data_IF_881076039049
#
_entry.id   IF_881076039049
#
_cell.length_a   1.000
_cell.length_b   1.000
_cell.length_c   1.000
_cell.angle_alpha   90.00
_cell.angle_beta   90.00
_cell.angle_gamma   90.00
#
_symmetry.space_group_name_H-M   'P 1'
#
loop_
_entity.id
_entity.type
_entity.pdbx_description
1 polymer ?
#
# COMPACT_ATOMS: atom_id res chain seq x y z
N UNK A 1 -7.32 -17.73 45.24
CA UNK A 1 -6.91 -17.17 43.27
C UNK A 1 -5.86 -17.62 43.09
N UNK A 2 -6.01 -17.60 41.57
CA UNK A 2 -4.72 -18.63 40.73
C UNK A 2 -3.64 -18.39 40.84
N UNK A 3 -3.08 -17.18 41.29
CA UNK A 3 -1.75 -16.24 41.80
C UNK A 3 -1.31 -17.55 42.91
N UNK A 4 -2.47 -17.54 44.21
CA UNK A 4 -1.89 -18.46 45.51
C UNK A 4 -1.69 -19.97 44.71
N UNK A 5 -1.98 -20.35 43.99
CA UNK A 5 -2.00 -21.81 43.33
C UNK A 5 -0.90 -21.82 42.90
N UNK A 6 -0.29 -20.76 41.88
CA UNK A 6 1.12 -20.36 41.15
C UNK A 6 2.21 -20.56 42.17
N UNK A 7 2.16 -19.90 43.16
CA UNK A 7 2.62 -19.88 43.85
C UNK A 7 2.84 -21.19 44.67
N UNK A 8 1.93 -21.59 44.86
CA UNK A 8 2.25 -23.15 45.67
C UNK A 8 3.20 -24.21 45.22
N UNK A 9 2.68 -23.91 43.60
CA UNK A 9 3.39 -25.02 42.33
C UNK A 9 4.97 -24.98 42.49
N UNK A 10 5.42 -23.33 42.73
CA UNK A 10 6.68 -23.14 42.58
C UNK A 10 6.92 -23.32 44.08
N UNK A 11 6.98 -23.01 44.67
CA UNK A 11 7.15 -23.52 46.14
C UNK A 11 7.71 -24.96 46.30
N UNK A 12 6.47 -26.56 45.78
CA UNK A 12 6.39 -27.40 45.63
C UNK A 12 7.82 -27.33 44.78
N UNK A 13 7.63 -27.07 43.86
CA UNK A 13 9.00 -26.96 42.55
C UNK A 13 10.49 -26.37 43.42
N UNK A 14 10.53 -25.95 44.38
CA UNK A 14 11.67 -25.64 44.46
C UNK A 14 12.18 -24.40 43.95
N UNK A 15 11.52 -23.60 43.16
CA UNK A 15 11.58 -22.46 42.13
C UNK A 15 11.47 -21.17 42.53
N UNK A 16 12.47 -20.94 43.44
CA UNK A 16 12.55 -19.97 44.40
C UNK A 16 12.89 -18.68 43.50
N UNK A 17 13.24 -18.66 42.25
CA UNK A 17 13.89 -17.83 41.10
C UNK A 17 12.11 -17.34 40.62
N UNK A 18 11.47 -18.00 40.15
CA UNK A 18 10.03 -17.72 39.47
C UNK A 18 9.08 -17.28 40.77
N UNK A 19 9.32 -17.32 42.16
CA UNK A 19 8.54 -17.01 43.37
C UNK A 19 8.59 -15.63 43.36
N UNK A 20 10.44 -15.40 43.36
CA UNK A 20 11.01 -14.13 43.85
C UNK A 20 10.44 -12.78 42.21
N UNK A 21 10.47 -13.62 40.88
CA UNK A 21 9.96 -12.96 40.20
C UNK A 21 8.45 -12.45 40.50
N UNK A 22 7.99 -13.15 40.47
CA UNK A 22 5.97 -13.12 40.35
C UNK A 22 5.66 -12.13 41.88
N UNK A 23 6.79 -12.22 43.29
CA UNK A 23 7.16 -11.32 43.95
C UNK A 23 7.27 -9.55 43.96
N UNK A 24 8.50 -10.12 42.98
CA UNK A 24 8.77 -8.71 42.52
C UNK A 24 7.94 -7.59 41.70
N UNK A 25 7.29 -8.23 40.73
CA UNK A 25 6.21 -7.80 39.81
C UNK A 25 4.79 -7.42 40.35
N UNK A 26 4.26 -8.06 41.61
CA UNK A 26 3.46 -7.43 42.02
C UNK A 26 3.51 -6.27 42.85
N UNK A 27 3.11 -5.44 42.55
CA UNK A 27 2.85 -4.06 43.34
C UNK A 27 1.70 -3.77 44.48
N UNK A 28 1.15 -4.79 44.75
CA UNK A 28 -0.23 -5.38 45.83
C UNK A 28 0.83 -5.58 46.93
N UNK A 29 1.55 -6.41 46.67
CA UNK A 29 2.40 -7.53 47.35
C UNK A 29 3.45 -6.17 47.73
N UNK A 30 4.00 -5.92 47.13
CA UNK A 30 5.15 -4.30 47.68
C UNK A 30 4.51 -3.10 48.56
N UNK A 31 3.18 -3.09 48.16
CA UNK A 31 2.52 -1.94 49.13
C UNK A 31 1.87 -2.71 49.94
N UNK A 32 2.05 -4.05 50.09
CA UNK A 32 1.35 -4.99 51.73
C UNK A 32 2.79 -5.04 52.33
N UNK A 33 3.96 -5.21 52.00
CA UNK A 33 5.02 -5.21 52.41
C UNK A 33 5.68 -4.07 53.08
N UNK A 34 5.35 -2.98 52.29
CA UNK A 34 5.59 -1.43 52.39
C UNK A 34 5.20 -1.22 53.78
N UNK A 35 4.12 -1.84 54.01
CA UNK A 35 2.62 -1.27 55.25
C UNK A 35 3.12 -2.02 56.55
N UNK A 36 3.35 -3.50 56.33
CA UNK A 36 3.69 -4.70 57.33
C UNK A 36 4.92 -4.25 57.78
N UNK A 37 5.99 -4.03 56.88
CA UNK A 37 7.37 -4.09 57.22
C UNK A 37 7.71 -2.75 58.15
N UNK A 38 6.87 -1.92 58.40
CA UNK A 38 7.01 -1.26 60.08
C UNK A 38 7.20 -1.59 61.07
N UNK A 39 6.24 -2.38 60.99
CA UNK A 39 5.37 -3.46 62.02
C UNK A 39 6.50 -4.63 62.28
N UNK A 40 6.74 -4.84 61.57
CA UNK A 40 7.34 -6.88 61.33
C UNK A 40 8.89 -7.18 61.00
N UNK A 41 9.43 -5.85 60.89
CA UNK A 41 10.86 -5.85 60.57
C UNK A 41 11.45 -5.44 61.64
N UNK A 42 13.05 -5.72 61.95
CA UNK A 42 13.94 -4.86 62.62
C UNK A 42 14.18 -3.76 61.65
N UNK A 43 14.53 -2.41 62.23
CA UNK A 43 15.22 -1.51 61.42
C UNK A 43 15.95 -1.20 60.34
N UNK A 44 17.09 -2.73 60.64
CA UNK A 44 18.51 -2.93 59.94
C UNK A 44 17.76 -4.09 58.68
N UNK A 45 16.43 -4.64 58.92
CA UNK A 45 16.19 -5.69 58.19
C UNK A 45 15.19 -4.83 57.15
N UNK A 46 14.49 -3.76 57.66
CA UNK A 46 13.62 -2.99 56.48
C UNK A 46 14.68 -2.09 55.57
N UNK A 47 15.52 -1.23 56.18
CA UNK A 47 16.39 -0.63 55.32
C UNK A 47 17.23 -1.57 54.19
N UNK A 48 17.21 -2.91 54.64
CA UNK A 48 18.51 -3.85 53.58
C UNK A 48 17.62 -4.51 52.78
N UNK A 49 16.16 -4.21 52.87
CA UNK A 49 14.80 -4.85 51.82
C UNK A 49 14.49 -3.98 51.62
N UNK A 50 14.62 -1.97 51.58
CA UNK A 50 13.61 -1.07 51.15
C UNK A 50 14.89 -0.38 49.91
N UNK A 51 16.33 -0.46 50.80
CA UNK A 51 17.12 0.09 49.38
C UNK A 51 17.30 -0.91 47.90
N UNK A 52 17.56 -1.72 48.07
CA UNK A 52 17.54 -2.44 46.60
C UNK A 52 16.23 -2.41 45.78
N UNK A 53 14.87 -2.68 46.91
CA UNK A 53 13.46 -2.70 46.37
C UNK A 53 13.21 -1.25 45.85
N UNK A 54 13.64 -0.33 46.52
CA UNK A 54 13.39 0.97 45.82
C UNK A 54 14.11 1.32 44.47
N UNK A 55 15.51 0.76 44.21
CA UNK A 55 16.40 1.12 43.05
C UNK A 55 15.89 -0.04 41.96
N UNK A 56 15.17 -0.65 42.42
CA UNK A 56 14.50 -2.12 41.43
C UNK A 56 13.45 -1.25 40.65
N UNK A 57 11.72 -0.82 41.68
CA UNK A 57 11.23 -0.30 41.31
C UNK A 57 11.22 0.99 40.37
N UNK A 58 12.31 1.57 40.76
CA UNK A 58 13.18 2.92 39.43
C UNK A 58 13.43 2.59 38.26
N UNK A 59 13.92 1.08 38.47
CA UNK A 59 14.38 0.60 36.99
C UNK A 59 13.22 0.09 36.50
N UNK A 60 12.53 -0.44 37.01
CA UNK A 60 11.73 -1.44 36.91
C UNK A 60 10.20 -0.33 35.67
N UNK A 61 9.68 1.15 36.55
CA UNK A 61 9.43 2.04 35.91
C UNK A 61 9.82 2.96 35.34
N UNK A 62 11.26 2.53 34.85
CA UNK A 62 11.86 3.19 33.03
C UNK A 62 11.71 2.25 32.12
N UNK A 63 11.33 0.95 32.66
CA UNK A 63 10.82 0.30 31.08
C UNK A 63 9.60 0.72 30.68
N UNK A 64 9.84 0.82 29.63
CA UNK A 64 8.73 1.86 28.39
C UNK A 64 7.55 0.99 28.90
N UNK A 65 7.32 0.04 28.68
CA UNK A 65 6.12 -1.31 28.49
C UNK A 65 5.15 -1.38 30.14
N UNK A 66 6.66 -0.81 30.97
CA UNK A 66 5.75 -0.66 32.69
C UNK A 66 5.13 0.39 32.61
N UNK A 67 5.58 1.80 32.42
CA UNK A 67 5.56 2.70 32.57
C UNK A 67 4.42 3.06 31.86
N UNK A 68 4.22 2.72 30.61
CA UNK A 68 2.91 3.14 29.39
C UNK A 68 2.06 2.48 29.10
N UNK A 69 2.08 1.23 29.53
CA UNK A 69 1.57 -0.26 29.37
C UNK A 69 -0.09 -0.01 30.09
N UNK A 70 -1.07 -0.64 29.64
CA UNK A 70 -2.47 -0.11 30.48
C UNK A 70 -2.58 -1.67 31.65
N UNK A 71 -2.48 -0.85 32.76
CA UNK A 71 -2.60 -2.13 33.67
C UNK A 71 -3.72 -1.99 34.72
N UNK A 72 -4.38 -3.00 34.85
CA UNK A 72 -5.83 -2.62 36.22
C UNK A 72 -5.58 -2.08 37.37
N UNK A 73 -4.30 -2.06 37.65
CA UNK A 73 -4.27 -1.40 38.87
C UNK A 73 -3.79 0.03 38.64
N UNK A 74 -3.53 0.49 37.32
CA UNK A 74 -3.08 1.71 37.60
C UNK A 74 -3.75 1.76 35.99
N UNK A 75 -5.09 2.88 35.89
CA UNK A 75 -5.53 2.92 34.91
C UNK A 75 -5.70 4.23 34.98
N UNK A 76 -5.28 5.11 34.01
CA UNK A 76 -5.09 6.62 33.67
C UNK A 76 -5.37 7.19 32.26
N UNK A 77 -5.95 7.84 31.73
CA UNK A 77 -6.11 8.74 30.01
C UNK A 77 -4.92 8.01 29.61
N UNK A 78 -3.50 8.19 30.22
CA UNK A 78 -1.83 8.20 29.81
C UNK A 78 -2.33 6.89 28.99
N UNK A 79 -2.22 5.82 30.14
CA UNK A 79 -2.24 4.31 29.66
C UNK A 79 -3.31 3.50 28.53
N UNK A 80 -4.91 4.51 28.63
CA UNK A 80 -5.53 3.73 27.85
C UNK A 80 -4.99 4.39 26.56
N UNK A 81 -4.33 5.15 26.10
CA UNK A 81 -3.85 6.14 24.78
C UNK A 81 -2.32 5.01 24.33
N UNK A 82 -1.58 5.40 25.20
CA UNK A 82 -0.12 4.56 25.13
C UNK A 82 -0.30 3.12 24.84
N UNK A 83 -0.81 2.33 25.63
CA UNK A 83 -0.83 1.26 25.59
C UNK A 83 -1.04 0.46 24.23
N UNK A 84 -1.72 1.20 23.41
CA UNK A 84 -2.10 0.89 21.89
C UNK A 84 -0.64 1.59 20.80
N UNK A 85 0.16 1.97 21.08
CA UNK A 85 1.82 1.89 20.46
C UNK A 85 2.59 1.43 21.30
N UNK A 86 2.17 1.01 22.44
CA UNK A 86 3.53 -0.33 22.51
C UNK A 86 3.77 -1.36 22.21
N UNK A 87 4.17 -2.44 22.27
CA UNK A 87 4.76 -3.91 21.62
C UNK A 87 5.88 -4.52 22.42
N UNK A 88 5.92 -5.88 22.67
CA UNK A 88 6.24 -6.96 23.75
C UNK A 88 7.22 -7.07 22.54
N UNK A 89 7.51 -7.05 21.23
CA UNK A 89 8.52 -7.29 20.67
C UNK A 89 8.25 -7.31 19.28
N UNK A 90 9.62 -7.11 18.22
CA UNK A 90 9.46 -7.08 17.12
C UNK A 90 8.62 -7.68 15.93
N UNK A 91 8.17 -9.41 16.72
CA UNK A 91 6.77 -10.22 15.65
C UNK A 91 6.16 -9.18 15.95
N UNK A 92 5.33 -8.99 17.50
CA UNK A 92 4.13 -8.09 17.60
C UNK A 92 4.21 -7.16 16.44
N UNK A 93 5.32 -5.98 16.48
CA UNK A 93 4.77 -5.25 15.92
C UNK A 93 4.83 -5.00 14.21
N UNK A 94 4.97 -6.26 13.83
CA UNK A 94 5.22 -6.67 12.33
C UNK A 94 3.64 -6.83 12.04
N UNK A 95 3.49 -8.24 13.10
CA UNK A 95 1.95 -8.58 13.00
C UNK A 95 1.19 -7.56 13.19
N UNK A 96 1.13 -6.87 14.16
CA UNK A 96 0.13 -5.62 14.03
C UNK A 96 -0.14 -5.06 12.77
N UNK A 97 1.34 -3.89 12.41
CA UNK A 97 1.34 -3.52 11.21
C UNK A 97 0.83 -3.87 9.99
N UNK A 98 0.75 -5.11 9.73
CA UNK A 98 0.55 -6.23 8.55
C UNK A 98 -1.38 -5.87 8.68
N UNK A 99 -1.55 -6.41 9.71
CA UNK A 99 -3.30 -6.25 9.96
C UNK A 99 -3.67 -4.79 9.30
N UNK A 100 -2.98 -3.58 10.25
CA UNK A 100 -3.11 -2.72 10.08
C UNK A 100 -3.22 -1.95 8.67
N UNK A 101 -2.29 -2.65 8.28
CA UNK A 101 -2.21 -2.25 6.79
C UNK A 101 -2.63 -2.72 5.46
N UNK A 102 -3.56 -4.04 5.61
CA UNK A 102 -4.41 -4.73 5.17
C UNK A 102 -6.15 -4.23 5.20
N UNK A 103 -6.16 -3.71 6.39
CA UNK A 103 -7.81 -3.60 6.77
C UNK A 103 -7.73 -2.01 6.68
N UNK A 104 -6.79 -1.55 7.46
CA UNK A 104 -6.93 0.25 7.94
C UNK A 104 -6.42 0.88 6.78
N UNK A 105 -6.17 0.73 5.61
CA UNK A 105 -5.87 1.13 4.85
C UNK A 105 -7.38 1.65 3.80
N UNK A 106 -8.02 0.18 3.66
CA UNK A 106 -9.70 0.11 3.18
C UNK A 106 -10.77 1.15 4.06
N UNK A 107 -10.85 0.74 4.97
CA UNK A 107 -11.51 1.48 6.12
C UNK A 107 -11.03 2.93 6.09
N UNK A 108 -9.75 3.70 5.92
CA UNK A 108 -9.55 4.62 6.17
C UNK A 108 -10.21 5.75 4.43
N UNK A 109 -9.89 4.84 3.25
CA UNK A 109 -10.59 5.44 1.89
C UNK A 109 -11.46 5.26 2.23
N UNK A 110 -12.48 4.70 3.07
CA UNK A 110 -14.07 4.28 2.62
C UNK A 110 -14.95 5.68 3.82
N UNK A 111 -13.70 5.74 5.00
CA UNK A 111 -15.10 7.00 6.41
C UNK A 111 -13.81 7.86 6.36
N UNK A 112 -12.69 8.09 5.30
CA UNK A 112 -11.54 9.41 5.51
C UNK A 112 -10.88 8.97 6.77
N UNK A 113 -9.66 9.93 6.73
CA UNK A 113 -8.41 10.36 7.55
C UNK A 113 -8.89 10.13 9.23
N UNK A 114 -9.34 11.28 9.50
CA UNK A 114 -9.94 11.81 10.76
C UNK A 114 -11.05 10.92 11.63
N UNK A 115 -12.20 10.55 10.76
CA UNK A 115 -12.84 9.85 11.27
C UNK A 115 -11.91 8.41 11.66
N UNK A 116 -10.92 7.89 10.50
CA UNK A 116 -10.49 6.47 10.94
C UNK A 116 -9.14 6.70 12.38
N UNK A 117 -9.06 7.84 12.32
CA UNK A 117 -7.68 7.92 13.51
C UNK A 117 -8.76 8.13 14.96
N UNK A 118 -9.73 8.44 14.44
CA UNK A 118 -10.38 8.75 15.73
C UNK A 118 -11.28 7.50 16.34
N UNK A 119 -11.55 6.62 15.39
CA UNK A 119 -12.41 5.36 15.52
C UNK A 119 -11.03 4.28 15.90
N UNK A 120 -10.11 4.86 15.09
CA UNK A 120 -8.62 3.36 15.94
C UNK A 120 -8.46 3.93 17.40
N UNK A 121 -8.41 5.09 17.68
CA UNK A 121 -8.17 5.60 18.73
C UNK A 121 -8.82 5.20 19.79
N UNK A 122 -10.15 5.51 19.86
CA UNK A 122 -11.49 5.40 20.94
C UNK A 122 -11.97 3.86 20.90
N UNK A 123 -11.71 2.95 19.90
CA UNK A 123 -11.25 1.61 19.32
C UNK A 123 -10.95 0.54 20.86
N UNK A 124 -9.32 1.63 20.28
CA UNK A 124 -8.12 0.97 21.76
C UNK A 124 -8.99 0.93 22.64
N UNK A 125 -9.14 2.51 23.43
CA UNK A 125 -9.71 2.55 24.43
C UNK A 125 -10.68 1.35 24.93
N UNK A 126 -11.58 1.31 24.73
CA UNK A 126 -12.57 0.72 24.80
C UNK A 126 -12.20 -1.36 24.64
N UNK A 127 -11.28 -1.44 24.00
CA UNK A 127 -10.77 -2.45 24.18
C UNK A 127 -9.64 -3.16 25.15
N UNK A 128 -9.09 -1.48 25.64
CA UNK A 128 -8.30 -1.55 26.81
C UNK A 128 -9.08 -1.78 27.79
N UNK A 129 -10.27 -1.26 28.19
CA UNK A 129 -11.23 -1.13 29.17
C UNK A 129 -11.66 -2.61 29.54
N UNK A 130 -12.05 -3.21 28.38
CA UNK A 130 -12.47 -4.59 28.49
C UNK A 130 -11.45 -5.59 29.03
N UNK A 131 -10.24 -5.32 28.53
CA UNK A 131 -9.75 -5.91 29.10
C UNK A 131 -8.91 -5.72 31.14
N UNK A 132 -9.05 -4.48 31.28
CA UNK A 132 -9.32 -4.25 32.62
C UNK A 132 -10.03 -4.91 33.53
N UNK A 133 -11.40 -4.78 33.17
CA UNK A 133 -12.75 -5.37 33.87
C UNK A 133 -12.61 -7.12 34.18
N UNK A 134 -11.74 -7.40 33.16
CA UNK A 134 -11.30 -9.25 32.89
C UNK A 134 -10.29 -9.22 33.92
N UNK A 135 -9.20 -8.21 34.05
CA UNK A 135 -8.09 -8.52 35.11
C UNK A 135 -7.88 -7.55 36.01
N UNK A 136 -9.10 -7.59 36.65
CA UNK A 136 -8.82 -6.51 37.59
C UNK A 136 -7.83 -7.31 38.75
N UNK A 137 -7.56 -6.31 39.03
CA UNK A 137 -5.85 -6.61 40.08
C UNK A 137 -4.29 -7.06 39.86
N UNK A 138 -5.12 -7.23 38.34
CA UNK A 138 -3.44 -7.64 37.51
C UNK A 138 -2.50 -6.54 37.52
N UNK A 139 -1.15 -6.70 37.80
CA UNK A 139 -0.32 -5.37 37.52
C UNK A 139 0.63 -5.70 36.26
N UNK A 140 0.30 -7.21 35.35
CA UNK A 140 1.06 -7.17 34.04
C UNK A 140 -0.17 -6.13 32.76
N UNK A 141 1.41 -5.24 32.30
CA UNK A 141 0.58 -4.56 31.33
C UNK A 141 0.26 -4.94 29.88
N UNK A 142 -1.03 -4.82 29.54
CA UNK A 142 -1.76 -4.65 28.01
C UNK A 142 -0.60 -3.88 27.50
N UNK A 143 -0.05 -4.36 26.49
CA UNK A 143 0.43 -3.16 25.13
C UNK A 143 0.11 -4.22 23.98
N UNK A 144 -0.13 -3.32 22.80
CA UNK A 144 -0.42 -3.98 21.40
C UNK A 144 -1.40 -2.28 20.66
N UNK A 145 -1.12 -2.73 19.44
CA UNK A 145 -2.16 -1.93 18.58
C UNK A 145 -3.56 -2.87 18.40
N UNK A 146 -2.91 -4.49 18.95
CA UNK A 146 -4.45 -4.98 18.35
C UNK A 146 -5.87 -4.97 18.57
N UNK A 147 -6.00 -4.62 20.29
CA UNK A 147 -7.52 -4.15 20.24
C UNK A 147 -8.38 -3.04 19.45
N UNK A 148 -7.27 -1.90 19.05
CA UNK A 148 -7.84 -1.14 18.11
C UNK A 148 -7.75 -1.83 16.57
N UNK A 149 -6.90 -2.40 16.45
CA UNK A 149 -6.73 -3.00 15.06
C UNK A 149 -8.37 -4.36 14.60
N UNK A 150 -8.44 -5.05 15.86
CA UNK A 150 -9.55 -5.70 15.81
C UNK A 150 -10.97 -4.52 15.72
N UNK A 151 -11.14 -3.92 16.28
CA UNK A 151 -12.27 -2.53 16.31
C UNK A 151 -11.99 -1.97 14.48
N UNK A 152 -10.70 -1.87 13.56
CA UNK A 152 -10.62 -1.53 12.54
C UNK A 152 -11.29 -2.76 11.39
N UNK A 153 -11.26 -4.04 12.05
CA UNK A 153 -11.55 -4.84 11.45
C UNK A 153 -13.26 -5.39 11.37
N UNK A 154 -13.60 -5.13 12.33
CA UNK A 154 -15.16 -4.78 12.60
C UNK A 154 -15.99 -4.05 11.70
N UNK A 155 -15.11 -2.38 11.56
CA UNK A 155 -15.63 -1.88 10.80
C UNK A 155 -15.67 -2.09 9.11
N UNK A 156 -14.05 -2.74 8.54
CA UNK A 156 -13.88 -3.53 7.42
C UNK A 156 -15.20 -4.51 7.00
N UNK A 157 -15.79 -5.54 8.26
CA UNK A 157 -16.25 -6.60 7.67
C UNK A 157 -18.14 -5.60 7.55
N UNK A 158 -18.51 -4.29 8.81
CA UNK A 158 -19.44 -3.26 8.33
C UNK A 158 -19.51 -2.63 7.06
N UNK A 159 -18.58 -1.96 6.49
CA UNK A 159 -18.36 -1.47 5.35
C UNK A 159 -18.16 -2.14 4.11
N UNK A 160 -17.58 -3.39 3.73
CA UNK A 160 -17.40 -4.17 3.16
C UNK A 160 -18.45 -5.13 2.69
N UNK A 161 -19.18 -5.91 3.93
CA UNK A 161 -19.87 -6.86 4.34
C UNK A 161 -19.67 -8.31 3.37
N UNK A 162 -20.56 -8.43 2.68
CA UNK A 162 -20.50 -9.93 1.60
C UNK A 162 -19.73 -9.46 0.45
N UNK A 163 -18.66 -8.19 0.39
CA UNK A 163 -18.08 -8.18 -1.02
C UNK A 163 -16.92 -9.13 -1.03
N UNK A 164 -16.57 -9.31 -2.15
CA UNK A 164 -15.22 -10.56 -2.32
C UNK A 164 -14.37 -9.72 -2.38
N UNK A 165 -13.38 -9.74 -1.46
CA UNK A 165 -11.86 -9.16 -1.39
C UNK A 165 -10.67 -10.12 -2.13
N UNK A 166 -9.59 -10.09 -2.56
CA UNK A 166 -8.60 -10.90 -3.12
C UNK A 166 -7.82 -11.00 -1.81
N UNK A 167 -7.78 -12.16 -1.20
CA UNK A 167 -6.42 -13.05 -0.35
C UNK A 167 -5.57 -13.72 -0.62
N UNK A 168 -4.53 -12.79 -0.38
CA UNK A 168 -2.72 -13.98 -1.05
C UNK A 168 -2.67 -14.87 -0.23
N UNK A 169 -2.36 -16.06 -0.43
CA UNK A 169 -2.09 -17.14 0.26
C UNK A 169 -0.80 -17.58 0.27
N UNK A 170 0.33 -17.81 1.35
CA UNK A 170 1.36 -18.48 0.57
C UNK A 170 1.73 -20.05 1.61
N UNK A 171 1.43 -21.44 0.75
CA UNK A 171 1.58 -22.30 2.02
C UNK A 171 2.52 -23.44 1.35
N UNK A 172 3.70 -23.15 1.87
CA UNK A 172 4.95 -24.15 1.53
C UNK A 172 5.20 -23.35 0.56
N UNK A 173 5.13 -24.10 -0.99
CA UNK A 173 5.69 -23.49 -2.10
C UNK A 173 4.24 -23.29 -3.51
N UNK A 174 3.57 -23.27 -2.68
CA UNK A 174 1.91 -22.66 -2.93
C UNK A 174 1.48 -21.18 -2.84
N UNK A 175 1.88 -21.15 -3.91
CA UNK A 175 1.70 -19.21 -3.73
C UNK A 175 0.53 -18.77 -4.53
N UNK A 176 -0.86 -17.73 -3.97
CA UNK A 176 -1.84 -17.68 -4.88
C UNK A 176 -2.29 -16.46 -4.42
N UNK A 177 -3.45 -16.19 -4.92
CA UNK A 177 -4.44 -15.38 -4.95
C UNK A 177 -6.21 -15.91 -4.79
N UNK A 178 -6.98 -15.97 -4.26
CA UNK A 178 -8.12 -16.73 -4.53
C UNK A 178 -9.16 -15.34 -3.60
N UNK A 179 -10.29 -15.46 -4.29
CA UNK A 179 -11.61 -14.33 -3.94
C UNK A 179 -12.61 -15.08 -3.13
N UNK A 180 -12.85 -14.35 -1.94
CA UNK A 180 -13.61 -14.42 -0.58
C UNK A 180 -14.66 -13.42 -0.20
N UNK A 181 -15.63 -13.44 0.16
CA UNK A 181 -16.70 -12.45 1.40
C UNK A 181 -15.86 -12.08 2.44
N UNK A 182 -15.67 -10.91 2.41
CA UNK A 182 -14.59 -10.07 3.70
C UNK A 182 -15.39 -10.86 4.55
N UNK A 183 -16.90 -11.11 5.23
CA UNK A 183 -17.19 -11.99 5.95
C UNK A 183 -16.60 -12.89 6.52
N UNK A 184 -15.73 -13.95 5.66
CA UNK A 184 -14.82 -15.09 5.94
C UNK A 184 -13.50 -15.05 7.19
N UNK A 185 -13.26 -13.46 7.09
CA UNK A 185 -12.56 -13.28 7.87
C UNK A 185 -12.74 -13.63 9.79
N UNK A 186 -14.11 -13.39 9.68
CA UNK A 186 -14.76 -13.46 11.34
C UNK A 186 -14.77 -14.89 11.54
N UNK A 187 -14.87 -15.78 11.07
CA UNK A 187 -15.25 -16.87 11.49
C UNK A 187 -13.40 -17.30 11.86
N UNK A 188 -12.22 -17.07 10.75
CA UNK A 188 -11.18 -16.97 10.76
C UNK A 188 -10.21 -16.90 12.18
N UNK A 189 -10.69 -15.67 12.33
CA UNK A 189 -10.40 -14.43 13.57
C UNK A 189 -10.59 -15.00 14.70
N UNK A 190 -11.69 -15.43 14.76
CA UNK A 190 -12.34 -15.73 15.99
C UNK A 190 -11.85 -17.41 16.52
N UNK A 191 -11.75 -18.01 14.95
CA UNK A 191 -10.93 -19.33 15.62
C UNK A 191 -9.94 -19.62 15.59
N UNK A 192 -9.13 -18.44 15.16
CA UNK A 192 -7.79 -18.16 16.03
C UNK A 192 -8.07 -18.03 17.45
N UNK A 193 -8.67 -17.20 17.66
CA UNK A 193 -8.41 -16.61 18.84
C UNK A 193 -8.94 -17.64 20.13
N UNK A 194 -9.88 -18.40 19.70
CA UNK A 194 -10.41 -19.91 20.31
C UNK A 194 -9.16 -20.74 20.41
N UNK A 195 -8.22 -21.25 19.76
CA UNK A 195 -7.46 -21.76 18.91
C UNK A 195 -6.50 -21.39 20.42
N UNK A 196 -6.05 -20.47 20.18
CA UNK A 196 -4.88 -19.89 20.96
C UNK A 196 -5.42 -20.04 22.25
N UNK A 197 -6.55 -19.67 23.15
CA UNK A 197 -6.91 -19.66 24.03
C UNK A 197 -6.74 -21.01 25.09
N UNK A 198 -7.35 -22.03 23.57
CA UNK A 198 -7.55 -23.82 24.82
C UNK A 198 -5.27 -24.40 24.61
N UNK A 199 -4.53 -23.75 22.91
CA UNK A 199 -3.73 -24.25 22.88
C UNK A 199 -2.12 -23.86 23.51
N UNK A 200 -2.19 -22.65 24.09
CA UNK A 200 -1.36 -22.37 24.75
C UNK A 200 -1.81 -21.26 26.50
N UNK A 201 -1.98 -22.54 27.33
CA UNK A 201 -2.28 -21.96 28.75
C UNK A 201 -1.25 -21.53 29.10
N UNK A 202 -1.77 -19.91 29.92
CA UNK A 202 -0.44 -18.97 30.17
C UNK A 202 -0.73 -17.92 28.70
N UNK A 203 -0.59 -17.88 27.72
CA UNK A 203 -0.28 -16.90 26.74
C UNK A 203 -0.86 -15.61 27.35
N UNK A 204 -0.26 -14.85 27.31
CA UNK A 204 -0.29 -13.30 27.59
C UNK A 204 -1.23 -12.49 26.40
N UNK A 205 -2.53 -13.62 25.57
CA UNK A 205 -2.92 -12.31 24.74
C UNK A 205 -3.87 -12.47 25.39
N UNK A 206 -4.66 -11.00 25.30
CA UNK A 206 -5.33 -10.02 25.77
C UNK A 206 -6.85 -9.97 25.18
N UNK A 207 -6.98 -11.48 24.80
CA UNK A 207 -8.12 -12.14 24.13
C UNK A 207 -9.97 -10.76 24.30
N UNK A 208 -9.99 -10.19 25.47
CA UNK A 208 -10.80 -9.53 25.89
C UNK A 208 -10.46 -8.51 24.91
N UNK A 209 -9.26 -7.78 25.19
CA UNK A 209 -8.90 -6.76 24.05
C UNK A 209 -9.45 -6.71 22.88
N UNK A 210 -9.35 -7.53 22.48
CA UNK A 210 -9.74 -8.14 20.96
C UNK A 210 -11.28 -7.55 20.96
N UNK A 211 -11.61 -8.90 21.74
CA UNK A 211 -13.39 -8.85 21.71
C UNK A 211 -14.27 -7.51 21.77
N UNK A 212 -13.29 -6.50 23.13
CA UNK A 212 -13.56 -5.34 23.41
C UNK A 212 -13.48 -4.30 22.13
N UNK A 213 -12.43 -4.40 21.47
CA UNK A 213 -11.78 -3.51 20.76
C UNK A 213 -13.03 -3.70 19.00
N UNK A 214 -13.27 -5.31 18.62
CA UNK A 214 -14.15 -5.23 17.74
C UNK A 214 -15.77 -4.95 17.84
N UNK A 215 -16.35 -5.12 18.82
CA UNK A 215 -17.34 -4.48 19.70
C UNK A 215 -17.40 -3.03 19.06
N UNK A 216 -16.38 -2.49 20.21
CA UNK A 216 -16.32 -0.95 20.00
C UNK A 216 -16.82 -0.40 18.41
N UNK A 217 -16.12 -1.32 17.60
CA UNK A 217 -15.33 -1.01 16.39
C UNK A 217 -16.89 -1.26 15.73
N UNK A 218 -17.55 -1.93 15.81
CA UNK A 218 -18.81 -2.37 15.21
C UNK A 218 -19.78 -1.56 15.64
N UNK A 219 -19.61 -1.12 16.98
CA UNK A 219 -20.74 -0.01 17.38
C UNK A 219 -20.78 1.62 16.44
N UNK A 220 -19.08 2.05 16.42
CA UNK A 220 -18.58 2.83 16.09
C UNK A 220 -18.82 2.97 15.05
N UNK A 221 -19.14 2.24 13.57
CA UNK A 221 -19.22 2.52 12.13
C UNK A 221 -20.78 2.09 12.57
N UNK A 222 -21.07 1.76 12.93
CA UNK A 222 -23.01 1.50 13.05
C UNK A 222 -23.58 2.85 13.25
N UNK A 223 -22.91 3.66 14.53
CA UNK A 223 -23.73 5.03 14.85
C UNK A 223 -23.12 6.10 13.62
N UNK A 224 -21.87 5.65 12.97
CA UNK A 224 -22.46 6.42 12.02
C UNK A 224 -22.80 6.72 10.91
N UNK A 225 -23.36 5.10 10.52
CA UNK A 225 -23.84 4.65 9.46
C UNK A 225 -25.50 5.33 9.75
N UNK A 226 -25.88 5.47 10.99
CA UNK A 226 -26.86 5.70 11.51
C UNK A 226 -27.44 7.24 11.59
N UNK A 227 -26.03 7.56 11.70
CA UNK A 227 -26.38 8.97 11.83
C UNK A 227 -26.03 9.91 10.34
N UNK A 228 -25.04 9.85 10.04
CA UNK A 228 -24.99 10.08 8.21
C UNK A 228 -24.82 8.86 7.34
N UNK A 229 -25.54 8.76 6.48
CA UNK A 229 -25.70 7.57 5.32
C UNK A 229 -24.67 7.81 4.49
N UNK A 230 -24.09 9.16 4.42
CA UNK A 230 -23.10 9.79 3.04
C UNK A 230 -21.35 9.43 4.34
N UNK A 231 -21.80 8.95 5.28
CA UNK A 231 -20.08 8.93 5.98
C UNK A 231 -19.19 7.99 5.34
N UNK A 232 -20.11 7.21 4.55
CA UNK A 232 -18.76 5.89 3.22
C UNK A 232 -18.75 6.91 1.99
N UNK A 233 -17.39 7.31 1.93
CA UNK A 233 -17.03 6.85 0.34
C UNK A 233 -17.50 5.90 -0.85
N UNK A 234 -18.78 6.12 -0.75
CA UNK A 234 -19.17 5.40 -1.88
C UNK A 234 -18.48 4.79 -3.48
N UNK A 235 -18.10 6.09 -3.84
CA UNK A 235 -17.30 6.05 -5.36
C UNK A 235 -16.19 5.16 -4.46
N UNK A 236 -15.20 5.08 -4.09
CA UNK A 236 -14.43 4.18 -3.74
C UNK A 236 -14.88 3.05 -3.76
N UNK A 237 -15.97 2.40 -3.03
CA UNK A 237 -16.47 1.69 -2.19
C UNK A 237 -16.96 0.97 -3.93
N UNK A 238 -17.80 1.49 -4.50
CA UNK A 238 -17.93 0.87 -5.83
C UNK A 238 -17.10 0.70 -6.48
N UNK A 239 -15.43 1.18 -6.83
CA UNK A 239 -14.74 1.10 -7.71
C UNK A 239 -13.80 -0.29 -7.36
N UNK A 240 -14.17 -0.53 -6.30
CA UNK A 240 -13.47 -2.06 -5.67
C UNK A 240 -14.35 -2.99 -5.94
N UNK A 241 -15.33 -2.84 -6.53
CA UNK A 241 -16.08 -4.24 -6.82
C UNK A 241 -16.17 -4.47 -8.61
N UNK A 242 -15.75 -2.99 -8.87
CA UNK A 242 -15.60 -3.11 -10.77
C UNK A 242 -13.72 -3.46 -10.94
N UNK A 243 -13.46 -4.47 -11.15
CA UNK A 243 -12.38 -5.03 -11.72
C UNK A 243 -12.82 -4.18 -13.30
N UNK A 244 -12.35 -2.53 -13.36
CA UNK A 244 -12.63 -2.68 -14.27
C UNK A 244 -13.01 -3.50 -15.40
N UNK A 245 -13.93 -3.62 -16.61
CA UNK A 245 -14.42 -4.24 -18.05
C UNK A 245 -12.87 -4.17 -18.06
N UNK A 246 -12.16 -2.83 -18.72
CA UNK A 246 -10.73 -2.60 -18.93
C UNK A 246 -9.92 -3.51 -18.34
N UNK A 247 -9.82 -4.06 -16.52
CA UNK A 247 -9.00 -4.86 -16.41
C UNK A 247 -9.06 -6.21 -16.37
N UNK A 248 -10.22 -6.72 -16.62
CA UNK A 248 -10.69 -7.88 -16.57
C UNK A 248 -10.41 -8.38 -18.07
N UNK A 249 -10.29 -7.42 -19.56
CA UNK A 249 -10.11 -7.51 -20.38
C UNK A 249 -8.35 -7.61 -20.49
N UNK A 250 -7.98 -6.61 -19.76
CA UNK A 250 -5.97 -7.13 -20.18
C UNK A 250 -6.02 -8.03 -19.10
N UNK A 251 -6.73 -8.82 -18.42
CA UNK A 251 -6.11 -9.86 -17.41
C UNK A 251 -6.05 -11.27 -18.35
N UNK A 252 -7.24 -11.13 -19.32
CA UNK A 252 -7.67 -12.22 -20.30
C UNK A 252 -6.90 -11.90 -21.54
N UNK A 253 -5.94 -11.25 -21.86
CA UNK A 253 -5.18 -10.99 -23.14
C UNK A 253 -3.86 -11.68 -22.27
N UNK A 254 -3.18 -10.86 -21.06
CA UNK A 254 -2.02 -11.38 -20.42
C UNK A 254 -1.68 -12.87 -20.81
N UNK A 255 -3.18 -13.10 -19.94
CA UNK A 255 -3.32 -14.60 -19.86
C UNK A 255 -3.30 -15.47 -21.07
N UNK A 256 -3.52 -14.87 -22.01
CA UNK A 256 -4.11 -15.06 -23.68
C UNK A 256 -1.95 -15.63 -24.57
N UNK A 257 -1.28 -14.37 -23.95
CA UNK A 257 -0.36 -14.41 -23.98
C UNK A 257 0.07 -14.98 -23.43
N UNK A 258 0.71 -15.57 -22.37
CA UNK A 258 0.99 -16.17 -21.84
C UNK A 258 0.98 -17.87 -22.20
N UNK A 259 -0.27 -18.34 -22.36
CA UNK A 259 -0.59 -19.20 -23.51
C UNK A 259 -0.29 -19.44 -24.95
N UNK A 260 0.36 -18.55 -25.30
CA UNK A 260 1.26 -17.84 -26.87
C UNK A 260 -0.57 -18.40 -27.46
N UNK A 261 -1.43 -17.88 -27.25
CA UNK A 261 -2.88 -17.95 -28.23
C UNK A 261 -3.03 -16.49 -29.01
N UNK A 262 -1.75 -16.05 -29.52
CA UNK A 262 -1.49 -14.65 -30.21
C UNK A 262 -3.07 -14.49 -30.56
N UNK A 263 -4.11 -15.04 -31.61
CA UNK A 263 -5.14 -14.66 -31.84
C UNK A 263 -5.99 -14.72 -31.46
N UNK A 264 -6.43 -15.01 -30.02
CA UNK A 264 -7.24 -14.43 -29.03
C UNK A 264 -6.93 -13.13 -28.74
N UNK A 265 -5.48 -13.12 -28.35
CA UNK A 265 -5.48 -11.67 -27.45
C UNK A 265 -5.43 -10.98 -28.67
N UNK A 266 -5.12 -10.97 -29.89
CA UNK A 266 -5.25 -9.69 -30.96
C UNK A 266 -6.84 -9.41 -30.65
N UNK A 267 -7.97 -10.80 -31.18
CA UNK A 267 -8.98 -10.19 -30.49
C UNK A 267 -9.33 -9.56 -29.73
N UNK A 268 -9.49 -9.96 -28.45
CA UNK A 268 -9.41 -9.49 -27.13
C UNK A 268 -9.12 -7.69 -27.04
N UNK A 269 -7.61 -7.28 -27.70
CA UNK A 269 -7.10 -6.25 -28.03
C UNK A 269 -8.24 -5.54 -28.59
N UNK A 270 -8.97 -5.98 -29.69
CA UNK A 270 -9.42 -5.26 -30.78
C UNK A 270 -11.20 -5.21 -30.12
N UNK A 271 -11.43 -5.85 -29.39
CA UNK A 271 -12.69 -5.83 -28.42
C UNK A 271 -12.27 -4.60 -27.78
N UNK A 272 -11.93 -4.66 -26.76
CA UNK A 272 -10.97 -3.92 -25.83
C UNK A 272 -10.94 -1.90 -26.32
N UNK A 273 -10.31 -2.44 -27.20
CA UNK A 273 -9.99 -0.97 -28.53
C UNK A 273 -11.60 -0.48 -28.56
N UNK A 274 -12.22 -1.14 -28.79
CA UNK A 274 -13.77 -0.71 -29.29
C UNK A 274 -14.36 -0.32 -28.06
N UNK A 275 -14.67 -0.86 -27.01
CA UNK A 275 -15.44 -0.55 -26.04
C UNK A 275 -14.44 0.32 -25.10
N UNK A 276 -13.71 0.55 -24.85
CA UNK A 276 -12.46 1.32 -23.97
C UNK A 276 -11.66 2.53 -24.50
N UNK A 277 -12.03 2.45 -26.28
CA UNK A 277 -11.47 3.57 -26.70
C UNK A 277 -9.90 3.15 -27.15
N UNK A 278 -8.80 3.76 -27.88
CA UNK A 278 -7.54 3.17 -28.09
C UNK A 278 -7.00 4.10 -27.49
N UNK A 279 -5.96 3.52 -27.00
CA UNK A 279 -4.68 3.82 -26.03
C UNK A 279 -3.33 3.58 -26.45
N UNK A 280 -2.34 4.18 -25.99
CA UNK A 280 -0.94 3.55 -25.88
C UNK A 280 -0.87 2.41 -25.73
N UNK A 281 -1.23 1.73 -24.89
CA UNK A 281 -0.88 0.15 -24.26
C UNK A 281 -1.33 -1.08 -24.89
N UNK A 282 -3.12 -0.79 -25.23
CA UNK A 282 -3.32 -1.25 -25.99
C UNK A 282 -2.68 -1.28 -27.44
N UNK A 283 -2.39 -0.01 -28.17
CA UNK A 283 -1.70 -0.19 -29.30
C UNK A 283 -0.61 -0.73 -29.21
N UNK A 284 0.19 -0.63 -28.23
CA UNK A 284 1.62 -1.29 -27.56
C UNK A 284 1.52 -2.64 -28.17
N UNK A 285 0.58 -3.22 -26.93
CA UNK A 285 0.78 -4.74 -26.77
C UNK A 285 -0.06 -5.63 -28.51
N UNK A 286 -0.85 -4.23 -29.40
CA UNK A 286 -1.13 -4.82 -30.87
C UNK A 286 -0.23 -5.15 -31.42
N UNK A 287 0.63 -3.87 -31.50
CA UNK A 287 1.88 -4.05 -32.46
C UNK A 287 2.53 -4.90 -31.69
N UNK A 288 3.26 -5.29 -30.73
CA UNK A 288 4.16 -6.34 -30.08
C UNK A 288 3.56 -7.57 -30.73
N UNK A 289 2.70 -8.03 -30.62
CA UNK A 289 2.00 -9.42 -31.08
C UNK A 289 1.77 -9.55 -32.51
N UNK A 290 1.71 -8.47 -33.43
CA UNK A 290 1.89 -8.57 -34.83
C UNK A 290 2.87 -8.75 -35.18
N UNK A 291 4.14 -8.21 -34.56
CA UNK A 291 5.37 -8.28 -34.87
C UNK A 291 6.08 -9.88 -34.93
N UNK A 292 5.63 -9.96 -33.63
CA UNK A 292 5.53 -11.60 -33.02
C UNK A 292 5.52 -12.88 -34.29
N UNK A 293 4.23 -12.36 -34.88
CA UNK A 293 3.31 -13.47 -35.20
C UNK A 293 3.72 -12.76 -36.70
N UNK A 294 4.60 -11.58 -37.21
CA UNK A 294 5.22 -11.52 -38.56
C UNK A 294 3.87 -11.67 -39.07
N UNK A 295 2.41 -10.77 -38.84
CA UNK A 295 1.40 -10.96 -39.12
C UNK A 295 1.26 -10.28 -40.45
N UNK A 296 0.10 -10.06 -41.02
CA UNK A 296 -0.28 -8.67 -42.12
C UNK A 296 -0.99 -7.58 -40.95
N UNK A 297 -0.97 -7.69 -40.34
CA UNK A 297 -1.69 -6.55 -39.37
C UNK A 297 -0.47 -5.52 -38.49
N UNK A 298 1.01 -6.71 -39.04
CA UNK A 298 1.69 -5.47 -38.43
C UNK A 298 2.00 -3.98 -38.66
N UNK A 299 2.14 -3.74 -40.00
CA UNK A 299 2.19 -2.39 -40.73
C UNK A 299 0.90 -1.30 -39.83
N UNK A 300 -0.41 -1.97 -40.11
CA UNK A 300 -1.34 -1.17 -39.94
C UNK A 300 -1.27 -1.23 -37.99
N UNK A 301 -0.90 -2.19 -37.09
CA UNK A 301 -0.37 -1.75 -35.41
C UNK A 301 0.55 -0.68 -35.66
N UNK A 302 1.08 -0.68 -36.05
CA UNK A 302 2.67 0.06 -36.38
C UNK A 302 2.48 1.62 -36.83
N UNK A 303 1.22 1.67 -37.73
CA UNK A 303 1.24 2.71 -37.76
C UNK A 303 0.05 3.75 -37.12
N UNK A 304 -1.27 2.52 -36.83
CA UNK A 304 -1.59 3.50 -35.43
C UNK A 304 -0.85 3.55 -34.55
N UNK A 305 0.06 3.07 -33.52
CA UNK A 305 0.81 3.46 -32.60
C UNK A 305 1.64 4.74 -32.78
N UNK A 306 1.79 4.62 -34.11
CA UNK A 306 2.53 6.21 -34.18
C UNK A 306 1.82 7.34 -34.79
N UNK A 307 0.95 7.02 -34.86
CA UNK A 307 -0.92 8.33 -35.22
C UNK A 307 -1.12 8.61 -33.49
N UNK A 308 -0.64 7.98 -32.54
CA UNK A 308 -1.34 8.72 -31.43
C UNK A 308 -1.36 9.90 -30.66
N UNK A 309 -2.17 10.50 -30.26
CA UNK A 309 -2.08 12.06 -29.28
C UNK A 309 -2.17 11.56 -27.82
N UNK A 310 -1.91 12.93 -26.91
CA UNK A 310 -2.05 13.47 -25.77
C UNK A 310 -1.18 11.76 -25.50
N UNK A 311 0.38 12.03 -25.98
CA UNK A 311 1.06 10.87 -25.03
C UNK A 311 1.80 11.92 -24.06
N UNK A 312 2.43 10.35 -23.05
CA UNK A 312 3.13 11.14 -21.85
C UNK A 312 4.77 10.94 -22.44
N UNK A 313 5.67 11.65 -21.38
CA UNK A 313 6.85 12.01 -21.87
C UNK A 313 7.78 10.86 -22.07
N UNK A 314 7.16 9.51 -21.39
CA UNK A 314 7.77 8.04 -21.38
C UNK A 314 7.14 7.53 -22.57
N UNK A 315 5.83 7.63 -22.96
CA UNK A 315 5.52 7.10 -24.10
C UNK A 315 5.85 7.63 -26.00
N UNK A 316 6.38 9.14 -25.34
CA UNK A 316 7.11 9.30 -26.77
C UNK A 316 8.67 9.27 -26.51
N UNK A 317 8.90 8.81 -25.66
CA UNK A 317 10.56 8.11 -25.50
C UNK A 317 10.53 6.82 -26.03
N UNK A 318 9.46 5.99 -25.95
CA UNK A 318 9.21 4.48 -26.19
C UNK A 318 8.92 4.48 -27.90
N UNK A 319 8.22 5.33 -28.57
CA UNK A 319 7.89 5.81 -30.00
C UNK A 319 9.40 6.10 -30.41
N UNK A 320 9.89 7.13 -29.95
CA UNK A 320 11.55 7.31 -30.18
C UNK A 320 12.45 6.13 -31.10
N UNK A 321 12.22 5.31 -29.72
CA UNK A 321 13.09 4.31 -29.73
C UNK A 321 12.51 3.29 -31.12
N UNK A 322 11.15 3.08 -30.82
CA UNK A 322 10.86 2.25 -31.79
C UNK A 322 10.98 2.67 -33.85
N UNK A 323 10.90 3.89 -33.27
CA UNK A 323 11.44 5.10 -34.93
C UNK A 323 12.31 4.35 -35.39
N UNK A 324 13.82 4.44 -34.49
CA UNK A 324 14.86 3.94 -34.85
C UNK A 324 14.77 2.48 -35.05
N UNK A 325 14.46 1.27 -34.34
CA UNK A 325 14.27 0.04 -34.69
C UNK A 325 13.81 -0.33 -35.65
N UNK A 326 12.47 0.48 -36.77
CA UNK A 326 11.75 -0.13 -37.58
C UNK A 326 11.81 0.49 -38.56
N UNK A 327 12.58 0.96 -38.96
CA UNK A 327 13.53 2.24 -40.05
C UNK A 327 12.77 1.53 -41.74
N UNK A 328 12.14 0.77 -41.97
CA UNK A 328 11.35 0.27 -42.76
C UNK A 328 9.72 0.40 -42.93
N UNK A 329 9.37 0.03 -42.10
CA UNK A 329 8.21 0.73 -41.73
C UNK A 329 8.20 1.81 -41.35
N UNK A 330 9.13 3.04 -40.90
CA UNK A 330 8.63 4.07 -40.86
C UNK A 330 8.28 5.21 -42.37
N UNK A 331 8.95 4.51 -43.57
CA UNK A 331 8.39 5.25 -44.37
C UNK A 331 7.04 4.98 -45.22
N UNK A 332 6.31 4.49 -44.60
CA UNK A 332 5.36 3.83 -44.74
C UNK A 332 4.61 4.74 -44.10
N UNK A 333 4.49 5.52 -43.26
CA UNK A 333 3.90 6.68 -42.15
C UNK A 333 4.06 7.75 -43.53
N UNK A 334 2.82 8.82 -43.44
CA UNK A 334 2.46 9.95 -44.62
C UNK A 334 3.63 11.09 -44.04
N UNK A 335 3.62 11.57 -44.61
CA UNK A 335 4.10 13.18 -44.48
C UNK A 335 4.05 13.94 -43.46
N UNK A 336 3.15 14.14 -42.82
CA UNK A 336 2.22 14.94 -42.10
C UNK A 336 2.02 14.27 -40.99
N UNK A 337 2.00 12.95 -40.82
CA UNK A 337 1.82 11.88 -39.27
C UNK A 337 3.87 11.86 -39.00
N UNK A 338 4.63 11.88 -39.52
CA UNK A 338 5.70 12.05 -39.54
C UNK A 338 6.10 13.33 -38.85
N UNK A 339 5.85 14.29 -39.67
CA UNK A 339 6.47 15.42 -39.43
C UNK A 339 5.22 15.93 -37.54
N UNK A 340 4.55 15.22 -37.44
CA UNK A 340 3.66 15.22 -36.34
C UNK A 340 4.62 14.94 -35.25
N UNK A 341 5.24 13.37 -35.42
CA UNK A 341 6.04 12.55 -34.68
C UNK A 341 6.84 13.27 -33.92
N UNK A 342 7.89 14.19 -35.14
CA UNK A 342 9.22 14.75 -35.12
C UNK A 342 9.25 15.61 -34.16
N UNK A 343 7.48 16.61 -34.30
CA UNK A 343 7.26 17.62 -32.73
C UNK A 343 7.26 16.70 -31.76
N UNK A 344 7.01 16.14 -31.38
CA UNK A 344 6.69 15.07 -30.02
C UNK A 344 8.33 14.70 -29.79
N UNK A 345 8.73 14.30 -30.61
CA UNK A 345 10.29 13.62 -30.73
C UNK A 345 11.46 15.13 -30.09
N UNK A 346 10.87 16.31 -30.21
CA UNK A 346 11.74 17.93 -29.81
C UNK A 346 11.25 17.99 -27.82
N UNK A 347 10.46 17.26 -27.79
CA UNK A 347 9.97 17.49 -26.18
C UNK A 347 11.55 16.53 -25.57
N UNK A 348 11.73 15.51 -25.95
CA UNK A 348 12.53 14.28 -25.63
C UNK A 348 14.22 14.71 -25.29
N UNK A 349 15.11 14.36 -24.70
CA UNK A 349 16.55 14.57 -24.25
C UNK A 349 17.29 13.95 -25.59
N UNK A 350 16.85 13.09 -25.93
CA UNK A 350 17.56 12.35 -27.19
C UNK A 350 16.69 13.02 -28.45
N UNK A 351 16.86 13.58 -29.41
CA UNK A 351 16.69 14.38 -30.45
C UNK A 351 17.19 13.50 -32.12
N UNK A 352 17.36 12.27 -31.98
CA UNK A 352 17.57 11.73 -33.11
C UNK A 352 16.75 10.87 -33.91
N UNK A 353 15.59 10.88 -33.51
CA UNK A 353 14.18 11.01 -33.63
C UNK A 353 13.68 11.61 -35.08
N UNK A 354 13.81 12.84 -34.11
CA UNK A 354 13.63 14.51 -34.59
C UNK A 354 13.99 14.56 -35.72
N UNK A 355 15.89 14.23 -35.55
CA UNK A 355 16.43 14.81 -36.94
C UNK A 355 16.42 13.79 -37.80
N UNK A 356 16.54 12.42 -37.52
CA UNK A 356 16.18 11.71 -39.44
C UNK A 356 14.70 12.22 -39.59
N UNK A 357 13.12 12.35 -39.02
CA UNK A 357 12.45 12.80 -39.54
C UNK A 357 12.40 14.39 -40.26
N UNK A 358 12.95 15.18 -39.85
CA UNK A 358 13.16 16.62 -41.04
C UNK A 358 14.53 16.36 -41.75
N UNK A 359 15.28 15.45 -41.55
CA UNK A 359 16.32 15.45 -42.92
C UNK A 359 15.57 14.58 -43.88
N UNK A 360 14.63 13.43 -43.62
CA UNK A 360 14.18 12.25 -44.78
C UNK A 360 12.91 12.98 -45.21
N UNK A 361 12.01 13.99 -44.61
CA UNK A 361 11.24 14.64 -45.13
C UNK A 361 11.51 16.13 -45.87
N UNK A 362 12.70 16.90 -46.05
CA UNK A 362 13.71 17.71 -46.56
C UNK A 362 13.84 16.84 -47.74
N UNK A 363 14.65 15.70 -47.89
CA UNK A 363 15.25 14.72 -49.06
C UNK A 363 13.71 14.69 -49.96
N UNK A 364 12.61 14.24 -49.80
CA UNK A 364 11.38 14.16 -50.20
C UNK A 364 10.92 15.43 -50.58
N UNK A 365 11.49 16.63 -50.49
CA UNK A 365 10.73 17.98 -50.97
C UNK A 365 9.77 18.28 -50.20
N UNK A 366 9.23 17.30 -49.30
CA UNK A 366 8.01 18.00 -48.67
C UNK A 366 8.59 19.27 -47.64
N UNK A 367 7.77 20.63 -47.83
CA UNK A 367 7.88 21.68 -47.64
C UNK A 367 7.04 22.38 -47.00
N UNK A 368 6.20 21.69 -46.04
CA UNK A 368 4.85 22.43 -45.21
C UNK A 368 5.90 23.56 -44.72
N UNK A 369 4.95 24.69 -43.97
CA UNK A 369 4.94 25.82 -43.20
C UNK A 369 5.73 25.49 -41.89
N UNK A 370 5.17 24.45 -41.39
CA UNK A 370 5.50 23.64 -40.24
C UNK A 370 6.61 22.67 -40.11
N UNK A 371 7.15 22.41 -41.66
CA UNK A 371 8.97 21.77 -41.35
C UNK A 371 9.86 23.25 -41.20
N UNK A 372 9.48 24.20 -41.65
CA UNK A 372 10.19 25.45 -41.07
C UNK A 372 10.31 25.59 -39.69
N UNK A 373 9.14 25.35 -38.64
CA UNK A 373 8.94 25.90 -37.80
C UNK A 373 9.72 24.50 -37.20
N UNK A 374 9.67 23.06 -37.30
CA UNK A 374 10.27 22.38 -36.87
C UNK A 374 11.96 22.51 -36.73
N UNK A 375 12.86 23.09 -37.96
CA UNK A 375 13.65 23.08 -37.95
C UNK A 375 14.37 24.08 -37.30
N UNK A 376 13.71 25.10 -37.31
CA UNK A 376 13.79 26.68 -35.85
C UNK A 376 13.31 25.73 -34.61
N UNK A 377 13.09 24.60 -34.27
CA UNK A 377 12.37 24.26 -32.68
C UNK A 377 13.90 23.45 -32.49
N UNK A 378 13.96 22.54 -33.56
CA UNK A 378 15.28 21.59 -33.10
C UNK A 378 16.82 22.16 -32.93
N UNK A 379 17.00 23.49 -33.68
CA UNK A 379 17.95 24.44 -33.13
C UNK A 379 18.01 25.27 -32.30
N UNK A 380 16.65 25.84 -31.76
CA UNK A 380 16.87 26.13 -30.01
C UNK A 380 17.20 25.23 -29.49
N UNK A 381 16.71 23.41 -29.46
CA UNK A 381 16.83 22.93 -28.33
C UNK A 381 18.09 22.20 -28.78
N UNK A 382 18.98 22.32 -29.71
CA UNK A 382 20.06 22.04 -29.63
C UNK A 382 21.43 23.41 -29.32
N UNK A 383 20.67 24.71 -29.36
CA UNK A 383 21.33 25.09 -28.92
C UNK A 383 20.96 25.35 -27.34
N UNK A 384 20.30 25.07 -26.62
CA UNK A 384 19.81 24.66 -24.96
C UNK A 384 20.66 23.56 -24.60
N UNK A 385 21.65 22.97 -25.56
CA UNK A 385 21.80 21.40 -25.37
C UNK A 385 24.12 21.64 -25.81
N UNK A 386 23.99 22.78 -25.53
CA UNK A 386 25.02 23.79 -26.17
C UNK A 386 26.01 22.95 -27.27
N UNK A 387 25.37 22.06 -28.27
CA UNK A 387 25.49 21.42 -29.27
C UNK A 387 25.34 22.52 -30.75
N UNK A 388 26.37 23.25 -30.80
CA UNK A 388 26.47 24.69 -31.64
C UNK A 388 26.20 24.18 -32.70
N UNK A 389 27.05 23.21 -33.47
CA UNK A 389 26.88 22.45 -35.06
C UNK A 389 25.88 22.31 -34.99
N UNK A 390 24.89 21.45 -34.74
CA UNK A 390 23.15 20.93 -34.80
C UNK A 390 22.79 22.25 -34.66
N UNK A 391 22.65 23.27 -33.76
CA UNK A 391 21.97 24.29 -34.13
C UNK A 391 22.28 25.75 -34.92
N UNK A 392 23.23 25.74 -35.37
CA UNK A 392 23.71 25.99 -36.65
C UNK A 392 23.38 25.68 -37.75
N UNK A 393 23.28 24.14 -38.31
CA UNK A 393 22.95 23.07 -39.43
C UNK A 393 21.16 23.58 -39.56
N UNK A 394 20.34 23.20 -38.44
CA UNK A 394 18.99 23.88 -37.90
C UNK A 394 18.29 25.42 -38.66
N UNK A 395 19.03 25.93 -38.08
CA UNK A 395 18.98 27.49 -38.46
C UNK A 395 18.82 27.66 -40.27
N UNK A 396 20.14 27.18 -40.74
CA UNK A 396 20.61 27.49 -42.03
C UNK A 396 19.69 26.63 -42.91
N UNK A 397 19.11 25.46 -42.42
CA UNK A 397 18.00 24.43 -43.15
C UNK A 397 16.87 25.70 -42.85
N UNK A 398 16.49 25.96 -41.61
CA UNK A 398 15.06 26.81 -41.72
C UNK A 398 15.05 27.91 -42.96
N UNK A 399 16.53 28.63 -42.85
CA UNK A 399 16.36 30.12 -43.90
C UNK A 399 16.43 29.61 -45.45
N UNK A 400 17.22 28.46 -45.51
CA UNK A 400 16.62 28.08 -46.91
C UNK A 400 15.54 27.61 -47.39
N UNK A 401 14.43 26.80 -46.29
CA UNK A 401 13.59 26.72 -46.87
C UNK A 401 12.51 28.07 -46.76
N UNK A 402 12.68 28.74 -45.95
CA UNK A 402 12.16 29.87 -46.07
C UNK A 402 12.14 30.77 -47.52
N UNK A 403 13.47 30.75 -47.78
CA UNK A 403 14.10 31.30 -49.61
C UNK A 403 13.25 30.82 -50.47
N UNK A 404 13.24 29.40 -50.18
CA UNK A 404 12.16 28.53 -51.22
C UNK A 404 11.28 28.43 -51.41
N UNK A 405 10.35 28.69 -50.66
CA UNK A 405 8.96 29.06 -50.10
C UNK A 405 8.93 29.99 -50.62
N UNK A 406 9.70 31.13 -50.84
CA UNK A 406 9.10 32.40 -51.21
C UNK A 406 9.47 32.87 -53.06
N UNK A 407 9.89 31.42 -53.53
CA UNK A 407 10.03 31.40 -55.00
C UNK A 407 9.04 30.70 -56.20
N UNK A 408 8.00 30.06 -55.34
CA UNK A 408 7.25 29.50 -55.41
C UNK A 408 5.58 29.84 -55.51
N UNK A 409 5.55 31.16 -55.56
CA UNK A 409 4.95 31.95 -55.60
C UNK A 409 4.91 33.29 -56.40
N UNK A 410 5.06 32.79 -57.69
CA UNK A 410 5.32 34.34 -59.24
C UNK A 410 4.34 33.22 -59.96
#
# INVERSE_FOLDING_TARGET
TDDLRELQRYQRQEDYWSIAQYMLMDNGYYDHVQRAARSEFSPDDYDAWKTPRVEFQKTFNSISTFAYGLKSTDVSIVTLLSHQFLHGGVGHIVGNMIFLIVFGFAVEAAIGHVKFLLFYLIGGIFAGLAQVVTTLGSDVPLVGASGAISGVMAMYLAVFRLRKIEFFYWVFFFVGYFRAPALLILPFYIGKEIYQYYAFEGSNVAFMAHAGGFIAGGILIGIALLWNRNVLNNDYIEQDQTVSAREKGLAEIYKAIESLRFDFALKKISELMQTEGLDFQLAYLRYNLEKIKKGKGFITSFRTLMTLKNLNAHEVERLNKLWAEEKAATKILPNDDQLRLAFQFTTLKDLSGAEAIIDHLYQQKFKPSELVLLANKLATRFSEKHDHSRSMKYQELAQTMTKEGHHGIV
#
